data_IF_726001837866
#
_entry.id   IF_726001837866
#
_cell.length_a   1.000
_cell.length_b   1.000
_cell.length_c   1.000
_cell.angle_alpha   90.00
_cell.angle_beta   90.00
_cell.angle_gamma   90.00
#
_symmetry.space_group_name_H-M   'P 1'
#
loop_
_entity.id
_entity.type
_entity.pdbx_description
1 polymer ?
#
# COMPACT_ATOMS: atom_id res chain seq x y z
N UNK A 1 5.70 8.80 -9.18
CA UNK A 1 6.96 8.92 -7.93
C UNK A 1 8.25 9.23 -8.18
N UNK A 2 7.88 9.58 -9.31
CA UNK A 2 9.80 10.87 -9.36
C UNK A 2 9.29 12.64 -9.14
N UNK A 3 8.20 12.41 -8.85
CA UNK A 3 8.02 13.87 -8.65
C UNK A 3 8.90 14.48 -7.08
N UNK A 4 9.41 15.10 -6.50
CA UNK A 4 9.58 15.96 -5.29
C UNK A 4 9.18 15.88 -4.59
N UNK A 5 8.91 15.51 -3.28
CA UNK A 5 8.38 15.86 -1.47
C UNK A 5 8.34 17.38 -0.77
N UNK A 6 7.81 18.14 -1.20
CA UNK A 6 8.34 18.99 0.07
C UNK A 6 9.14 20.08 -0.59
N UNK A 7 10.30 19.91 0.48
CA UNK A 7 11.68 20.81 0.26
C UNK A 7 12.21 20.89 -1.33
N UNK A 8 11.91 19.94 -2.41
CA UNK A 8 12.42 19.55 -3.26
C UNK A 8 13.64 18.93 -3.43
N UNK A 9 14.16 17.82 -2.17
CA UNK A 9 15.27 17.09 -1.83
C UNK A 9 15.30 15.93 -2.45
N UNK A 10 13.76 15.30 -1.32
CA UNK A 10 13.48 14.15 -1.61
C UNK A 10 11.95 13.93 -2.51
N UNK A 11 12.28 12.60 -3.61
CA UNK A 11 11.44 12.06 -4.49
C UNK A 11 9.87 11.24 -3.57
N UNK A 12 8.74 11.13 -3.99
CA UNK A 12 7.92 10.02 -3.49
C UNK A 12 8.48 8.71 -3.61
N UNK A 13 9.75 8.39 -4.72
CA UNK A 13 10.46 7.19 -4.65
C UNK A 13 11.42 6.86 -3.26
N UNK A 14 12.23 7.72 -3.26
CA UNK A 14 13.27 8.27 -1.97
C UNK A 14 12.22 7.56 -0.52
N UNK A 15 11.26 8.22 -0.68
CA UNK A 15 10.11 8.22 0.63
C UNK A 15 9.49 6.93 0.53
N UNK A 16 9.24 6.12 -0.20
CA UNK A 16 8.68 4.97 -0.64
C UNK A 16 9.98 3.29 -0.02
N UNK A 17 11.18 4.47 -0.53
CA UNK A 17 12.44 3.77 -0.37
C UNK A 17 12.41 3.07 1.48
N UNK A 18 12.41 4.36 1.83
CA UNK A 18 12.26 4.55 3.36
C UNK A 18 11.29 3.67 4.13
N UNK A 19 9.97 3.83 3.70
CA UNK A 19 9.00 2.90 4.02
C UNK A 19 9.24 1.73 4.46
N UNK A 20 9.07 1.36 3.05
CA UNK A 20 9.98 0.10 2.45
C UNK A 20 10.94 -0.55 3.82
N UNK A 21 12.20 -0.23 4.01
CA UNK A 21 12.60 -0.26 5.09
C UNK A 21 11.97 -0.46 6.35
N UNK A 22 11.58 -0.28 6.57
CA UNK A 22 10.74 0.00 8.50
C UNK A 22 9.46 -1.63 7.91
N UNK A 23 9.27 -1.40 6.66
CA UNK A 23 8.59 -2.39 7.04
C UNK A 23 8.65 -3.72 6.62
N UNK A 24 10.31 -3.90 5.98
CA UNK A 24 10.92 -5.34 6.06
C UNK A 24 11.32 -5.27 7.54
N UNK A 25 11.74 -4.09 8.55
CA UNK A 25 12.86 -4.80 9.90
C UNK A 25 11.41 -5.05 10.67
N UNK A 26 9.94 -4.42 10.52
CA UNK A 26 9.20 -5.05 11.22
C UNK A 26 8.26 -6.57 10.40
N UNK A 27 8.15 -6.53 9.14
CA UNK A 27 8.03 -7.67 8.76
C UNK A 27 9.18 -9.22 8.67
N UNK A 28 10.30 -8.54 8.93
CA UNK A 28 10.98 -9.96 9.57
C UNK A 28 10.83 -10.79 10.59
N UNK A 29 10.57 -9.86 11.86
CA UNK A 29 9.92 -10.17 12.88
C UNK A 29 8.84 -11.44 13.15
N UNK A 30 7.49 -11.18 11.85
CA UNK A 30 7.07 -11.96 11.80
C UNK A 30 6.83 -13.00 11.02
N UNK A 31 8.23 -13.20 9.84
CA UNK A 31 8.61 -13.78 8.61
C UNK A 31 9.93 -13.76 8.21
N UNK A 32 10.24 -14.82 8.94
CA UNK A 32 11.78 -15.08 9.02
C UNK A 32 12.29 -15.22 7.27
N UNK A 33 11.46 -15.44 6.51
CA UNK A 33 11.39 -16.15 5.22
C UNK A 33 11.88 -14.75 4.59
N UNK A 34 12.02 -13.19 5.25
CA UNK A 34 11.88 -12.09 4.56
C UNK A 34 10.38 -11.74 3.83
N UNK A 35 10.74 -10.61 2.44
CA UNK A 35 9.72 -9.52 2.10
C UNK A 35 10.38 -9.94 1.04
N UNK A 36 9.14 -9.90 -0.18
CA UNK A 36 9.15 -10.14 -1.18
C UNK A 36 8.62 -8.57 -1.92
N UNK A 37 9.82 -7.61 -2.73
CA UNK A 37 9.35 -6.89 -3.41
C UNK A 37 9.26 -7.33 -5.13
N UNK A 38 7.90 -6.78 -5.78
CA UNK A 38 6.96 -7.17 -6.75
C UNK A 38 7.51 -5.72 -7.60
N UNK A 39 7.74 -5.24 -8.60
CA UNK A 39 8.20 -4.19 -9.32
C UNK A 39 7.22 -4.38 -11.02
N UNK A 40 6.42 -3.40 -11.16
CA UNK A 40 5.65 -3.51 -12.45
C UNK A 40 6.22 -3.84 -13.71
N UNK A 41 7.73 -3.30 -13.83
CA UNK A 41 8.23 -2.86 -15.50
C UNK A 41 9.70 -3.51 -14.75
N UNK A 42 9.99 -4.40 -14.29
CA UNK A 42 11.04 -5.03 -13.52
C UNK A 42 11.20 -5.98 -12.89
N UNK A 43 12.14 -7.20 -12.93
CA UNK A 43 12.52 -8.58 -12.26
C UNK A 43 12.24 -8.41 -10.72
N UNK A 44 11.03 -9.09 -10.01
CA UNK A 44 11.37 -9.12 -8.45
C UNK A 44 12.27 -9.27 -7.78
N UNK A 45 12.18 -8.51 -6.55
CA UNK A 45 13.70 -8.78 -5.20
C UNK A 45 12.75 -9.80 -4.59
N UNK A 46 13.34 -11.42 -3.90
CA UNK A 46 12.60 -12.12 -3.36
C UNK A 46 13.64 -12.29 -2.11
N UNK A 47 12.47 -12.43 -1.28
CA UNK A 47 13.09 -12.86 0.11
C UNK A 47 14.09 -12.24 0.48
N UNK A 48 13.80 -10.47 0.71
CA UNK A 48 14.55 -9.54 0.68
C UNK A 48 14.49 -9.66 2.81
N UNK A 49 15.75 -9.60 3.75
CA UNK A 49 16.01 -9.35 4.89
C UNK A 49 17.03 -8.57 5.73
N UNK A 50 17.36 -7.28 4.82
CA UNK A 50 18.02 -6.39 5.26
C UNK A 50 17.85 -4.97 4.73
N UNK A 51 18.12 -4.06 4.79
CA UNK A 51 17.95 -2.62 4.31
C UNK A 51 18.57 -2.39 2.94
N UNK A 52 20.00 -3.07 2.98
CA UNK A 52 21.02 -2.74 1.67
C UNK A 52 20.17 -3.28 0.41
N UNK A 53 19.62 -4.56 0.67
CA UNK A 53 19.21 -5.32 -0.54
C UNK A 53 18.05 -4.18 -0.95
N UNK A 54 17.03 -3.86 0.24
CA UNK A 54 15.78 -2.47 -0.23
C UNK A 54 16.74 -1.32 -1.27
N UNK A 55 17.85 -1.00 -0.50
CA UNK A 55 18.46 -0.25 -1.59
C UNK A 55 19.18 -0.69 -2.99
N UNK A 56 19.70 -1.97 -2.75
CA UNK A 56 19.64 -2.17 -4.33
C UNK A 56 18.78 -2.10 -5.23
N UNK A 57 17.30 -2.47 -4.47
CA UNK A 57 15.72 -2.72 -4.92
C UNK A 57 15.72 -1.33 -5.88
N UNK A 58 15.94 -0.42 -5.01
CA UNK A 58 15.57 1.08 -5.32
C UNK A 58 16.62 2.20 -6.01
N UNK A 59 17.74 1.28 -6.56
CA UNK A 59 18.78 2.22 -7.42
C UNK A 59 18.21 3.06 -8.35
N UNK A 60 17.26 1.93 -9.72
CA UNK A 60 16.84 2.77 -10.49
C UNK A 60 15.34 3.07 -10.05
N UNK A 61 15.38 4.31 -11.11
CA UNK A 61 13.81 5.04 -10.60
C UNK A 61 12.93 4.63 -11.41
N UNK A 62 11.54 4.28 -11.12
CA UNK A 62 10.12 3.98 -11.32
C UNK A 62 10.25 4.08 -12.88
N UNK A 63 9.86 3.51 -13.91
CA UNK A 63 9.12 3.86 -15.06
C UNK A 63 8.18 2.79 -16.21
N UNK A 64 7.55 3.62 -17.03
CA UNK A 64 6.96 2.33 -17.44
C UNK A 64 5.09 2.49 -17.31
N UNK A 65 4.24 1.50 -17.59
CA UNK A 65 3.23 1.34 -17.04
C UNK A 65 2.89 0.98 -16.13
N UNK A 66 1.76 1.22 -16.08
CA UNK A 66 1.04 0.38 -14.29
C UNK A 66 0.27 -0.96 -14.81
N UNK A 67 0.77 -1.96 -14.97
CA UNK A 67 -0.11 -2.81 -15.34
C UNK A 67 -0.50 -3.85 -13.60
N UNK A 68 -1.46 -2.99 -12.70
CA UNK A 68 -1.44 -3.98 -11.55
C UNK A 68 -2.49 -4.71 -11.78
N UNK A 69 -3.38 -4.88 -12.28
CA UNK A 69 -4.20 -6.18 -12.83
C UNK A 69 -3.34 -7.20 -13.43
N UNK A 70 -2.41 -7.24 -14.18
CA UNK A 70 -1.38 -8.58 -13.94
C UNK A 70 -0.86 -9.18 -13.10
N UNK A 71 0.10 -7.63 -12.17
CA UNK A 71 0.85 -7.69 -10.95
C UNK A 71 -0.32 -8.62 -10.19
N UNK A 72 -0.74 -8.12 -10.01
CA UNK A 72 -1.86 -8.72 -8.62
C UNK A 72 -2.41 -9.90 -8.65
N UNK A 73 -2.92 -10.50 -10.13
CA UNK A 73 -3.59 -11.81 -10.58
C UNK A 73 -2.43 -12.31 -10.34
N UNK A 74 -0.82 -12.26 -10.79
CA UNK A 74 -0.26 -12.77 -10.40
C UNK A 74 0.45 -13.25 -9.08
N UNK A 75 0.61 -12.23 -8.42
CA UNK A 75 0.82 -12.66 -6.40
C UNK A 75 -0.07 -13.19 -5.92
N UNK A 76 -1.80 -12.98 -6.06
CA UNK A 76 -2.44 -13.81 -5.77
C UNK A 76 -2.70 -15.58 -6.18
N UNK A 77 -1.82 -15.74 -6.91
CA UNK A 77 -2.07 -17.21 -7.37
C UNK A 77 -0.58 -17.45 -6.51
N UNK A 78 0.87 -17.07 -6.24
CA UNK A 78 1.45 -17.59 -5.31
C UNK A 78 0.92 -18.41 -4.15
N UNK A 79 2.00 -19.77 -3.73
CA UNK A 79 1.46 -20.42 -2.75
C UNK A 79 1.24 -19.47 -1.11
N UNK A 80 2.52 -18.21 -0.84
CA UNK A 80 1.91 -17.41 0.05
C UNK A 80 0.18 -16.72 0.60
N UNK A 81 -0.45 -16.66 -1.17
CA UNK A 81 -1.78 -15.95 -0.95
C UNK A 81 -2.93 -16.86 -0.66
N UNK A 82 -2.15 -18.42 -1.00
CA UNK A 82 -3.16 -19.43 -0.44
C UNK A 82 -3.26 -20.20 0.99
N UNK A 83 -2.03 -20.10 1.42
CA UNK A 83 -1.93 -20.38 2.60
C UNK A 83 -3.13 -20.03 3.91
N UNK A 84 -3.69 -18.96 3.69
CA UNK A 84 -5.46 -18.38 4.99
C UNK A 84 -5.17 -18.74 5.99
N UNK A 85 -5.05 -20.32 6.61
CA UNK A 85 -5.26 -20.96 7.70
C UNK A 85 -4.00 -20.68 8.90
N UNK A 86 -3.05 -20.33 8.48
CA UNK A 86 -1.85 -20.32 9.48
C UNK A 86 -1.35 -19.13 9.78
N UNK A 87 -1.23 -18.35 8.32
CA UNK A 87 -1.04 -17.25 8.05
C UNK A 87 -1.05 -16.64 6.85
N UNK A 88 -1.45 -14.86 6.84
CA UNK A 88 -2.16 -14.43 5.77
C UNK A 88 -1.33 -13.95 4.67
N UNK A 89 -1.54 -13.57 3.54
CA UNK A 89 -0.53 -12.94 2.65
C UNK A 89 -1.21 -11.20 2.97
N UNK A 90 -0.43 -10.23 3.51
CA UNK A 90 -0.03 -8.40 3.36
C UNK A 90 0.56 -8.30 2.26
N UNK A 91 -0.36 -7.70 1.54
CA UNK A 91 0.23 -6.98 0.44
C UNK A 91 -0.02 -5.63 0.32
N UNK A 92 1.11 -4.81 -0.21
CA UNK A 92 1.20 -3.28 0.30
C UNK A 92 1.83 -2.94 -1.30
N UNK A 93 0.55 -2.03 -1.90
CA UNK A 93 0.70 -1.55 -3.06
C UNK A 93 0.82 -0.28 -3.57
N UNK A 94 2.44 -0.07 -3.86
CA UNK A 94 2.18 1.76 -3.73
C UNK A 94 2.01 2.00 -5.18
N UNK A 95 1.20 3.02 -5.66
CA UNK A 95 0.88 3.28 -7.18
C UNK A 95 0.46 5.00 -6.68
N UNK A 96 1.12 6.23 -8.20
CA UNK A 96 0.82 7.30 -8.39
C UNK A 96 0.28 8.06 -9.80
N UNK A 97 -0.44 6.59 -9.94
CA UNK A 97 -1.45 6.76 -11.22
C UNK A 97 -2.21 5.77 -11.45
N UNK A 98 -3.20 6.01 -12.27
CA UNK A 98 -4.39 5.02 -13.04
C UNK A 98 -3.27 3.38 -13.70
N UNK A 99 -4.37 2.14 -12.93
CA UNK A 99 -3.87 1.21 -13.52
C UNK A 99 -4.26 1.21 -15.13
N UNK A 100 -2.95 0.30 -15.90
CA UNK A 100 -2.84 0.84 -17.17
C UNK A 100 -2.66 -1.21 -17.45
N UNK A 101 -2.97 -1.74 -18.62
CA UNK A 101 -2.53 -2.45 -19.63
C UNK A 101 -1.17 -2.93 -19.47
N UNK A 102 -0.36 -4.10 -20.15
CA UNK A 102 0.88 -3.48 -20.70
C UNK A 102 1.11 -3.20 -21.78
N UNK A 103 0.17 -2.47 -22.40
CA UNK A 103 0.17 -1.80 -23.63
C UNK A 103 0.11 0.14 -23.09
N UNK A 104 -0.42 0.22 -21.85
CA UNK A 104 -0.78 1.53 -21.30
C UNK A 104 -1.82 1.85 -21.51
N UNK A 105 -2.77 1.24 -22.04
CA UNK A 105 -4.21 1.74 -22.01
C UNK A 105 -4.96 1.60 -20.95
N UNK A 106 -5.72 2.39 -20.28
CA UNK A 106 -6.69 2.49 -18.91
C UNK A 106 -7.06 1.22 -19.10
N UNK A 107 -6.77 0.51 -17.27
CA UNK A 107 -7.03 -0.78 -16.91
C UNK A 107 -7.77 -1.23 -15.51
N UNK A 108 -8.37 0.01 -15.18
CA UNK A 108 -9.03 0.09 -13.88
C UNK A 108 -10.46 -0.99 -14.01
N UNK A 109 -11.04 -1.37 -14.72
CA UNK A 109 -11.98 -1.86 -15.04
C UNK A 109 -11.59 -3.62 -14.16
N UNK A 110 -10.72 -4.55 -15.16
CA UNK A 110 -9.99 -5.16 -15.04
C UNK A 110 -9.02 -5.39 -13.53
N UNK A 111 -8.61 -4.66 -13.35
CA UNK A 111 -8.00 -4.24 -11.99
C UNK A 111 -8.86 -4.36 -10.82
N UNK A 112 -10.45 -3.85 -10.93
CA UNK A 112 -11.45 -4.00 -10.19
C UNK A 112 -12.07 -5.11 -10.42
N UNK A 113 -11.67 -5.61 -11.26
CA UNK A 113 -12.54 -7.08 -11.37
C UNK A 113 -11.85 -8.58 -10.86
N UNK A 114 -10.33 -7.93 -11.05
CA UNK A 114 -9.61 -8.95 -9.56
C UNK A 114 -9.33 -8.50 -8.32
N UNK A 115 -9.67 -7.76 -7.90
CA UNK A 115 -9.60 -7.23 -6.50
C UNK A 115 -10.68 -7.72 -6.07
N UNK A 116 -12.07 -7.63 -6.69
CA UNK A 116 -13.23 -7.98 -6.24
C UNK A 116 -13.74 -9.58 -6.48
N UNK A 117 -13.36 -9.85 -7.55
CA UNK A 117 -13.70 -11.53 -7.94
C UNK A 117 -12.64 -12.33 -7.87
N UNK A 118 -11.05 -11.74 -7.83
CA UNK A 118 -10.41 -12.84 -7.83
C UNK A 118 -9.69 -12.80 -6.64
N UNK A 119 -9.62 -12.02 -5.94
CA UNK A 119 -8.91 -12.30 -4.56
C UNK A 119 -9.89 -12.99 -3.62
N UNK A 120 -9.17 -13.46 -2.62
CA UNK A 120 -10.14 -14.36 -1.80
C UNK A 120 -9.53 -13.28 -0.54
N UNK A 121 -10.60 -12.25 -0.39
CA UNK A 121 -10.05 -11.49 1.57
C UNK A 121 -9.57 -12.70 2.48
N UNK A 122 -9.98 -13.45 2.98
CA UNK A 122 -9.52 -14.17 3.59
C UNK A 122 -8.61 -14.66 3.88
N UNK A 123 -7.26 -14.65 2.94
CA UNK A 123 -6.14 -14.83 2.86
C UNK A 123 -5.23 -14.02 2.36
N UNK A 124 -6.00 -12.79 1.55
CA UNK A 124 -4.92 -11.69 0.95
C UNK A 124 -6.08 -10.41 1.57
N UNK A 125 -4.97 -9.91 2.13
CA UNK A 125 -4.97 -8.22 2.91
C UNK A 125 -4.44 -7.44 2.28
N UNK A 126 -4.98 -6.73 1.55
CA UNK A 126 -4.70 -5.28 0.66
C UNK A 126 -4.21 -4.08 1.76
N UNK A 127 -3.34 -3.49 1.25
CA UNK A 127 -2.51 -1.74 1.48
C UNK A 127 -2.21 -1.04 0.70
N UNK A 128 -3.14 -0.02 0.04
CA UNK A 128 -2.41 0.85 -1.24
C UNK A 128 -1.74 1.68 0.10
N UNK A 129 -0.91 2.53 -0.81
CA UNK A 129 0.29 3.58 -0.16
C UNK A 129 -0.40 4.29 -1.66
N UNK A 130 -1.04 5.73 -1.57
CA UNK A 130 -1.37 6.12 -2.83
C UNK A 130 -0.23 7.59 -2.32
N UNK A 131 0.56 7.72 -3.46
CA UNK A 131 1.52 8.69 -4.01
C UNK A 131 1.27 9.38 -5.16
N UNK A 132 -0.15 10.43 -4.83
CA UNK A 132 -0.46 11.17 -5.54
C UNK A 132 -1.88 11.73 -5.34
N UNK A 133 -1.58 13.26 -5.65
CA UNK A 133 -2.74 13.41 -5.04
C UNK A 133 -3.86 13.77 -6.57
N UNK A 134 -3.42 13.22 -7.73
CA UNK A 134 -5.10 13.36 -8.38
C UNK A 134 -6.10 12.90 -8.02
N UNK A 135 -7.01 13.98 -8.09
CA UNK A 135 -8.30 13.52 -8.03
C UNK A 135 -9.29 11.96 -8.08
N UNK A 136 -8.89 11.82 -9.49
CA UNK A 136 -9.40 10.67 -10.52
C UNK A 136 -8.85 9.37 -9.76
N UNK A 137 -7.62 9.20 -9.55
CA UNK A 137 -6.64 8.52 -8.82
C UNK A 137 -7.14 7.86 -7.15
N UNK A 138 -8.36 9.43 -6.45
CA UNK A 138 -8.16 8.87 -5.44
C UNK A 138 -9.70 8.77 -4.98
N UNK A 139 -10.35 8.58 -5.71
CA UNK A 139 -11.75 8.35 -5.80
C UNK A 139 -12.07 6.73 -6.04
N UNK A 140 -11.72 5.84 -6.59
CA UNK A 140 -11.70 5.12 -6.71
C UNK A 140 -11.57 3.91 -5.26
N UNK A 141 -10.03 4.15 -4.89
CA UNK A 141 -9.62 4.31 -3.64
C UNK A 141 -10.41 3.97 -2.82
N UNK A 142 -10.35 5.47 -2.15
CA UNK A 142 -11.67 5.85 -1.19
C UNK A 142 -13.07 5.31 -1.40
N UNK A 143 -13.35 4.32 -2.50
CA UNK A 143 -14.35 3.51 -2.60
C UNK A 143 -14.07 1.97 -1.69
N UNK A 144 -12.77 1.68 -2.07
CA UNK A 144 -12.69 0.76 -1.91
C UNK A 144 -12.47 0.34 -0.26
N UNK A 145 -11.73 1.25 0.27
CA UNK A 145 -11.59 1.39 1.45
C UNK A 145 -12.56 1.13 2.05
N UNK A 146 -13.26 1.84 1.87
CA UNK A 146 -14.96 1.49 2.55
C UNK A 146 -15.95 0.27 2.54
N UNK A 147 -15.43 -0.24 0.79
CA UNK A 147 -16.33 -1.39 0.58
C UNK A 147 -15.80 -2.99 0.57
N UNK A 148 -14.37 -2.60 0.49
CA UNK A 148 -13.72 -4.06 0.12
C UNK A 148 -13.56 -4.84 1.19
N UNK A 149 -14.04 -5.93 1.34
CA UNK A 149 -12.65 -6.54 3.01
C UNK A 149 -11.50 -6.46 2.64
N UNK A 150 -10.82 -6.40 4.08
CA UNK A 150 -9.71 -6.37 4.13
C UNK A 150 -8.67 -5.43 3.47
N UNK A 151 -9.34 -4.59 2.93
CA UNK A 151 -8.69 -3.34 1.86
C UNK A 151 -8.41 -1.78 3.09
N UNK A 152 -7.40 -1.56 3.35
CA UNK A 152 -7.37 0.05 3.43
C UNK A 152 -6.36 0.70 3.09
N UNK A 153 -6.80 2.12 2.99
CA UNK A 153 -6.09 3.06 1.47
C UNK A 153 -5.00 3.99 2.77
N UNK A 154 -4.13 4.21 2.34
CA UNK A 154 -2.87 5.59 3.17
C UNK A 154 -2.46 6.21 2.14
N UNK A 155 -2.96 7.84 2.67
CA UNK A 155 -2.12 8.83 1.81
C UNK A 155 -0.63 8.82 2.02
N UNK A 156 0.33 9.91 1.64
CA UNK A 156 1.76 10.02 2.05
C UNK A 156 1.38 10.33 3.47
N UNK A 157 2.40 10.36 4.34
CA UNK A 157 2.76 10.62 5.85
C UNK A 157 1.89 12.05 6.43
N UNK A 158 2.20 12.71 4.99
CA UNK A 158 1.85 14.47 5.54
C UNK A 158 0.22 14.64 5.51
N UNK A 159 -0.07 14.31 4.51
CA UNK A 159 -1.36 14.03 3.98
C UNK A 159 -2.48 13.58 5.03
N UNK A 160 -2.18 12.06 5.48
CA UNK A 160 -2.24 11.03 6.32
C UNK A 160 -2.35 11.55 7.96
N UNK A 161 -1.53 12.43 8.49
CA UNK A 161 -1.15 12.71 9.66
C UNK A 161 -2.17 14.15 9.36
N UNK A 162 -2.53 14.90 8.61
CA UNK A 162 -3.35 15.93 8.64
C UNK A 162 -4.44 15.64 8.55
N UNK A 163 -4.97 14.56 7.69
CA UNK A 163 -6.53 13.83 7.86
C UNK A 163 -6.38 13.37 9.38
N UNK A 164 -6.05 12.90 9.78
CA UNK A 164 -6.00 12.24 11.05
C UNK A 164 -6.58 13.06 12.36
N UNK A 165 -5.58 14.03 12.35
CA UNK A 165 -5.65 15.31 12.93
C UNK A 165 -6.61 16.47 12.80
N UNK A 166 -7.38 16.36 11.93
CA UNK A 166 -8.74 16.83 11.24
C UNK A 166 -9.80 15.89 11.65
N UNK A 167 -9.58 14.93 12.18
CA UNK A 167 -10.75 13.85 12.83
C UNK A 167 -10.79 13.81 14.26
N UNK A 168 -9.25 13.55 14.60
CA UNK A 168 -9.06 13.14 16.41
C UNK A 168 -9.05 14.42 17.12
N UNK A 169 -8.55 15.66 16.56
CA UNK A 169 -7.73 16.67 17.35
C UNK A 169 -6.63 17.17 16.45
N UNK A 170 -6.33 18.64 16.60
CA UNK A 170 -4.99 19.01 16.31
C UNK A 170 -3.63 18.49 17.03
N UNK A 171 -3.74 18.43 18.48
CA UNK A 171 -2.85 18.00 19.14
C UNK A 171 -2.66 15.97 18.96
N UNK A 172 -2.98 15.74 18.29
CA UNK A 172 -3.29 14.00 18.37
C UNK A 172 -2.15 13.36 17.55
N UNK A 173 -1.34 12.56 18.88
CA UNK A 173 0.11 12.21 18.58
C UNK A 173 -0.29 11.28 16.94
N UNK A 174 0.74 11.84 16.16
CA UNK A 174 0.81 10.68 15.65
C UNK A 174 2.22 11.01 14.45
N UNK A 175 3.01 9.98 14.81
CA UNK A 175 4.46 9.95 14.34
C UNK A 175 4.99 9.33 12.91
N UNK A 176 5.72 9.07 12.24
CA UNK A 176 5.89 8.35 11.21
C UNK A 176 5.86 6.77 11.25
N UNK A 177 6.24 6.90 13.20
CA UNK A 177 5.81 5.11 13.07
C UNK A 177 4.47 4.91 13.55
N UNK A 178 4.43 5.95 13.84
CA UNK A 178 2.30 5.66 14.10
C UNK A 178 1.90 5.15 12.52
N UNK A 179 2.19 6.06 11.81
CA UNK A 179 1.81 6.28 10.09
C UNK A 179 2.29 4.60 9.77
N UNK A 180 4.13 3.82 9.72
CA UNK A 180 3.80 2.57 9.52
C UNK A 180 3.06 1.56 10.00
N UNK A 181 2.53 1.97 11.52
CA UNK A 181 1.57 1.19 12.27
C UNK A 181 0.74 0.65 11.39
N UNK A 182 -0.10 2.09 10.96
CA UNK A 182 -1.27 1.91 10.04
C UNK A 182 -1.23 1.31 8.93
N UNK A 183 0.14 1.56 7.89
CA UNK A 183 0.23 1.15 6.63
C UNK A 183 0.56 -0.82 7.20
N UNK A 184 1.04 -1.13 7.87
CA UNK A 184 1.30 -2.51 8.06
C UNK A 184 0.09 -3.20 9.05
N UNK A 185 -0.93 -2.80 9.17
CA UNK A 185 -2.33 -3.45 10.09
C UNK A 185 -3.19 -2.59 9.82
N UNK A 186 -3.49 -1.55 9.19
CA UNK A 186 -4.84 -1.13 8.75
C UNK A 186 -6.08 -1.81 8.08
N UNK A 187 -5.41 -2.81 7.71
CA UNK A 187 -6.05 -3.83 5.89
C UNK A 187 -6.62 -5.26 7.25
N UNK A 188 -5.94 -5.02 8.91
CA UNK A 188 -6.11 -5.77 9.66
C UNK A 188 -7.13 -5.72 10.26
N UNK A 189 -6.36 -4.28 11.37
CA UNK A 189 -7.58 -3.91 12.54
C UNK A 189 -8.18 -2.93 12.29
N UNK A 190 -9.86 -3.25 12.53
CA UNK A 190 -10.52 -1.74 12.06
C UNK A 190 -9.95 -0.50 12.92
N UNK A 191 -9.93 -0.62 14.20
CA UNK A 191 -9.22 0.24 14.88
C UNK A 191 -8.46 1.27 14.08
N UNK A 192 -7.27 0.79 13.79
CA UNK A 192 -6.23 1.20 13.14
C UNK A 192 -6.84 1.94 11.72
N UNK A 193 -7.47 1.15 10.90
CA UNK A 193 -8.09 1.56 9.76
C UNK A 193 -8.77 3.10 10.00
N UNK A 194 -10.05 3.31 10.83
CA UNK A 194 -10.76 3.82 11.33
C UNK A 194 -10.18 5.33 11.87
N UNK A 195 -8.61 5.15 12.16
CA UNK A 195 -8.20 6.65 12.36
C UNK A 195 -8.40 8.21 11.94
N UNK A 196 -8.72 7.88 10.20
CA UNK A 196 -8.67 8.71 9.37
C UNK A 196 -9.96 8.98 9.24
N UNK A 197 -11.04 8.38 9.64
CA UNK A 197 -12.37 7.88 9.30
C UNK A 197 -13.10 9.08 10.16
N UNK A 198 -13.82 10.00 10.24
CA UNK A 198 -14.89 10.48 10.80
C UNK A 198 -15.31 9.99 11.83
N UNK A 199 -15.13 10.52 13.20
CA UNK A 199 -15.84 9.59 14.91
C UNK A 199 -17.50 9.59 14.59
N UNK A 200 -18.02 8.60 14.27
CA UNK A 200 -19.43 8.00 14.54
C UNK A 200 -20.03 8.05 15.26
N UNK A 201 -20.38 9.71 16.00
CA UNK A 201 -21.37 10.17 16.72
C UNK A 201 -22.56 9.31 17.22
N UNK A 202 -22.52 8.16 17.81
CA UNK A 202 -23.70 7.64 17.86
C UNK A 202 -25.18 8.67 18.43
N UNK A 203 -25.91 9.21 18.13
CA UNK A 203 -27.12 10.07 19.17
C UNK A 203 -28.18 8.57 19.60
N UNK A 204 -27.65 9.02 20.79
CA UNK A 204 -28.51 7.76 21.86
C UNK A 204 -29.90 8.90 21.70
#
# INVERSE_FOLDING_TARGET
MATSVGDGKNTRWNELCKITKIVLEVGTIFDSNGVDLFFLNRPASLRIKNARDVDKAFVSAPSGYTPLAAALRYIIRLPAAKRGNDKKLLLFIATDGEPTDEEGNPDLPEFENVMYNERNPETTHVMFLICTDEPGCVEYFAKWDRTMKNVDVTDDFRTERATIRQYRGCDYPFSLGDYVIKALIGAVDPTIDALNEPIEVNDD
#
